data_IF_132306157758
#
_entry.id   IF_132306157758
#
_cell.length_a   1.000
_cell.length_b   1.000
_cell.length_c   1.000
_cell.angle_alpha   90.00
_cell.angle_beta   90.00
_cell.angle_gamma   90.00
#
_symmetry.space_group_name_H-M   'P 1'
#
loop_
_entity.id
_entity.type
_entity.pdbx_description
1 polymer ?
#
# COMPACT_ATOMS: atom_id res chain seq x y z
N UNK A 1 -4.69 -9.33 18.85
CA UNK A 1 -4.48 -9.30 17.45
C UNK A 1 -4.41 -7.90 16.71
N UNK A 2 -3.25 -7.51 15.86
CA UNK A 2 -3.33 -6.67 15.04
C UNK A 2 -3.78 -6.37 13.85
N UNK A 3 -3.51 -5.74 13.19
CA UNK A 3 -4.27 -5.13 11.72
C UNK A 3 -3.81 -6.14 10.65
N UNK A 4 -2.29 -6.28 10.67
CA UNK A 4 -1.48 -6.88 10.05
C UNK A 4 -1.77 -8.37 9.72
N UNK A 5 -1.95 -9.13 11.21
CA UNK A 5 -1.95 -10.35 11.36
C UNK A 5 -3.33 -10.37 10.88
N UNK A 6 -4.03 -10.18 10.61
CA UNK A 6 -6.03 -9.87 10.19
C UNK A 6 -5.85 -9.88 8.46
N UNK A 7 -4.89 -9.03 7.77
CA UNK A 7 -4.50 -9.01 6.49
C UNK A 7 -3.50 -9.96 6.03
N UNK A 8 -2.63 -10.93 6.38
CA UNK A 8 -1.71 -11.18 6.17
C UNK A 8 -1.75 -12.25 5.19
N UNK A 9 -2.94 -12.67 5.00
CA UNK A 9 -3.41 -14.06 3.62
C UNK A 9 -4.44 -13.20 2.89
N UNK A 10 -4.46 -11.60 2.63
CA UNK A 10 -5.35 -10.67 1.76
C UNK A 10 -4.68 -10.00 0.70
N UNK A 11 -5.25 -9.95 -0.20
CA UNK A 11 -4.75 -8.80 -0.95
C UNK A 11 -4.91 -7.38 -0.40
N UNK A 12 -3.29 -6.81 -0.39
CA UNK A 12 -3.48 -5.53 0.35
C UNK A 12 -2.96 -4.39 -0.48
N UNK A 13 -3.53 -3.66 -0.52
CA UNK A 13 -2.76 -2.04 -1.08
C UNK A 13 -3.19 -1.27 -0.30
N UNK A 14 -1.60 -0.51 -0.11
CA UNK A 14 -1.75 0.64 0.90
C UNK A 14 -1.14 2.13 0.06
N UNK A 15 -1.93 2.31 0.44
CA UNK A 15 -1.68 4.18 -0.36
C UNK A 15 -1.59 5.40 0.57
N UNK A 16 -0.28 6.37 0.31
CA UNK A 16 -0.10 7.03 1.21
C UNK A 16 0.58 8.46 0.55
N UNK A 17 0.47 9.44 1.41
CA UNK A 17 0.88 10.68 0.75
C UNK A 17 2.15 10.63 1.47
N UNK A 18 3.64 11.13 0.80
CA UNK A 18 4.83 11.15 1.47
C UNK A 18 4.89 12.41 2.47
N UNK A 19 4.08 13.24 2.29
CA UNK A 19 3.99 14.32 3.22
C UNK A 19 2.68 14.61 4.33
N UNK A 20 2.14 13.52 4.31
CA UNK A 20 1.32 13.18 5.05
C UNK A 20 1.77 13.52 6.65
N UNK A 21 1.66 14.52 7.25
CA UNK A 21 2.54 15.15 8.58
C UNK A 21 1.36 14.72 9.96
N UNK A 22 0.22 14.01 9.62
CA UNK A 22 -0.76 13.41 10.56
C UNK A 22 -0.71 12.33 10.94
N UNK A 23 -0.23 11.04 9.80
CA UNK A 23 0.14 9.82 10.40
C UNK A 23 1.70 9.49 10.10
N UNK A 24 2.44 10.20 9.22
CA UNK A 24 3.67 10.11 9.07
C UNK A 24 4.17 8.63 8.26
N UNK A 25 4.33 9.22 6.96
CA UNK A 25 5.34 7.96 6.17
C UNK A 25 5.57 6.78 6.67
N UNK A 26 6.42 6.82 8.19
CA UNK A 26 7.46 5.81 8.67
C UNK A 26 6.24 4.44 8.70
N UNK A 27 4.51 5.09 9.55
CA UNK A 27 3.54 3.90 10.10
C UNK A 27 3.12 3.38 9.25
N UNK A 28 2.78 3.75 7.88
CA UNK A 28 2.36 2.82 6.60
C UNK A 28 3.79 1.93 6.00
N UNK A 29 4.84 2.76 5.95
CA UNK A 29 5.99 1.55 5.41
C UNK A 29 6.19 0.17 6.58
N UNK A 30 6.07 0.95 7.98
CA UNK A 30 6.10 -0.43 8.83
C UNK A 30 5.39 -1.13 8.48
N UNK A 31 3.80 -0.80 8.93
CA UNK A 31 2.90 -1.80 8.62
C UNK A 31 2.83 -2.31 7.42
N UNK A 32 3.67 -1.93 6.28
CA UNK A 32 3.53 -2.94 4.89
C UNK A 32 4.32 -3.92 5.17
N UNK A 33 5.54 -3.25 5.67
CA UNK A 33 6.87 -3.89 6.11
C UNK A 33 6.13 -5.19 6.71
N UNK A 34 5.78 -5.07 7.97
CA UNK A 34 5.62 -6.22 9.01
C UNK A 34 4.15 -6.92 7.66
N UNK A 35 3.40 -7.12 7.32
CA UNK A 35 2.60 -7.26 6.57
C UNK A 35 3.27 -8.20 5.33
N UNK A 36 4.39 -7.96 4.81
CA UNK A 36 5.29 -8.34 4.02
C UNK A 36 5.91 -9.39 4.35
N UNK A 37 6.24 -8.84 6.05
CA UNK A 37 7.00 -10.49 6.53
C UNK A 37 6.06 -11.21 7.13
N UNK A 38 5.21 -11.47 7.70
CA UNK A 38 4.10 -11.96 8.03
C UNK A 38 3.43 -12.90 6.85
N UNK A 39 3.42 -12.25 5.75
CA UNK A 39 2.33 -12.77 4.50
C UNK A 39 2.90 -14.49 4.73
N UNK A 40 2.06 -15.46 4.05
CA UNK A 40 2.51 -16.77 3.37
C UNK A 40 2.47 -16.73 2.31
N UNK A 41 2.43 -15.66 0.93
CA UNK A 41 2.36 -15.41 -0.03
C UNK A 41 3.49 -15.28 -0.62
N UNK A 42 3.68 -15.59 -1.97
CA UNK A 42 4.67 -15.32 -3.16
C UNK A 42 5.36 -13.83 -2.58
N UNK A 43 6.76 -13.90 -2.45
CA UNK A 43 7.14 -12.59 -2.67
C UNK A 43 8.40 -12.42 -3.89
N UNK A 44 8.27 -11.49 -4.30
CA UNK A 44 9.63 -10.87 -5.56
C UNK A 44 10.35 -10.26 -4.96
N UNK A 45 11.70 -10.41 -5.51
CA UNK A 45 12.75 -8.96 -5.42
C UNK A 45 12.38 -7.50 -5.74
N UNK A 46 12.74 -6.84 -5.51
CA UNK A 46 12.44 -5.72 -5.03
C UNK A 46 12.99 -4.68 -6.63
N UNK A 47 12.37 -4.03 -6.91
CA UNK A 47 12.91 -2.89 -7.63
C UNK A 47 11.95 -1.33 -6.42
N UNK A 48 10.87 -1.04 -6.25
CA UNK A 48 10.17 0.32 -5.90
C UNK A 48 8.87 -0.60 -4.99
N UNK A 49 9.12 -1.42 -4.40
CA UNK A 49 7.97 -1.65 -3.19
C UNK A 49 7.06 -2.56 -3.19
N UNK A 50 6.98 -3.33 -4.16
CA UNK A 50 6.10 -4.60 -4.90
C UNK A 50 5.68 -6.13 -4.66
N UNK A 51 5.20 -6.90 -4.67
CA UNK A 51 4.91 -7.95 -5.25
C UNK A 51 3.72 -8.07 -6.26
N UNK A 52 3.94 -7.79 -7.12
CA UNK A 52 2.61 -7.60 -7.99
C UNK A 52 1.55 -8.83 -7.88
N UNK A 53 1.17 -9.49 -6.91
CA UNK A 53 0.16 -10.08 -6.71
C UNK A 53 -0.73 -9.91 -5.36
N UNK A 54 -0.12 -9.63 -4.29
CA UNK A 54 -0.69 -9.54 -2.69
C UNK A 54 -0.69 -8.36 -2.70
N UNK A 55 0.80 -7.69 -2.18
CA UNK A 55 0.68 -6.58 -0.96
C UNK A 55 1.03 -5.44 -1.67
N UNK A 56 0.63 -4.19 -1.72
CA UNK A 56 1.27 -3.66 -2.37
C UNK A 56 1.47 -1.82 -1.90
N UNK A 57 2.09 -1.40 -1.66
CA UNK A 57 2.40 0.30 -1.26
C UNK A 57 2.74 1.28 -2.42
N UNK A 58 1.44 2.15 -2.43
CA UNK A 58 1.91 3.03 -3.06
C UNK A 58 2.72 4.30 -2.33
N UNK A 59 3.61 5.18 -2.45
CA UNK A 59 3.91 6.43 -2.07
C UNK A 59 3.97 7.87 -3.05
N UNK A 60 3.07 8.83 -3.01
CA UNK A 60 3.07 9.73 -3.53
C UNK A 60 2.85 11.37 -2.95
N UNK A 61 2.81 12.25 -3.71
CA UNK A 61 3.01 13.83 -2.53
C UNK A 61 1.14 13.91 -2.97
N UNK A 62 0.82 14.51 -1.55
CA UNK A 62 -0.36 14.53 -1.67
C UNK A 62 -0.81 16.12 -2.10
N UNK A 63 -2.21 16.22 -2.19
CA UNK A 63 -2.43 17.53 -2.71
C UNK A 63 -2.79 18.30 -1.61
N UNK A 64 -2.42 18.84 -1.35
CA UNK A 64 -2.72 20.36 -0.38
C UNK A 64 -1.58 20.24 0.37
N UNK A 65 -1.59 21.70 1.08
CA UNK A 65 -0.51 22.13 1.83
C UNK A 65 -0.40 20.94 3.20
N UNK A 66 -1.32 20.23 3.55
CA UNK A 66 -1.49 19.41 4.84
C UNK A 66 -1.29 18.07 4.95
N UNK A 67 -1.08 17.65 3.21
CA UNK A 67 -0.71 16.42 3.06
C UNK A 67 -1.33 14.99 3.62
N UNK A 68 -2.69 15.38 4.11
CA UNK A 68 -3.50 13.86 4.43
C UNK A 68 -4.90 14.25 3.72
N UNK A 69 -4.56 13.99 2.09
CA UNK A 69 -5.50 13.74 0.91
C UNK A 69 -4.95 12.58 0.33
N UNK A 70 -5.84 12.53 -0.66
CA UNK A 70 -5.65 11.81 -2.16
C UNK A 70 -4.54 11.99 -2.67
N UNK A 71 -3.38 11.30 -3.17
CA UNK A 71 -2.62 11.69 -4.62
C UNK A 71 -2.93 11.91 -5.80
N UNK A 72 -2.38 12.70 -6.71
CA UNK A 72 -3.25 13.21 -8.22
C UNK A 72 -3.69 11.68 -8.89
N UNK A 73 -3.08 10.39 -8.41
CA UNK A 73 -3.50 9.61 -9.64
C UNK A 73 -4.26 8.15 -8.48
N UNK A 74 -4.23 8.60 -7.27
CA UNK A 74 -4.57 7.61 -6.38
C UNK A 74 -5.83 6.48 -7.11
N UNK A 75 -6.87 7.55 -7.43
CA UNK A 75 -8.45 6.64 -7.86
C UNK A 75 -8.03 5.71 -9.12
N UNK A 76 -7.14 6.04 -9.92
CA UNK A 76 -7.09 5.76 -11.02
C UNK A 76 -5.82 4.48 -11.16
N UNK A 77 -4.83 4.66 -10.09
CA UNK A 77 -3.95 3.26 -9.22
C UNK A 77 -4.56 2.66 -8.71
N UNK A 78 -6.12 2.81 -8.07
CA UNK A 78 -7.17 2.23 -7.15
C UNK A 78 -8.04 1.02 -7.98
N UNK A 79 -8.30 1.97 -9.16
CA UNK A 79 -9.22 1.36 -10.15
C UNK A 79 -7.90 0.28 -11.13
N UNK A 80 -7.21 0.42 -11.52
CA UNK A 80 -6.36 -0.40 -12.04
C UNK A 80 -5.65 -1.84 -11.12
N UNK A 81 -6.02 -1.28 -9.85
CA UNK A 81 -5.07 -2.47 -8.54
C UNK A 81 -6.37 -3.35 -8.75
N UNK A 82 -7.91 -3.02 -8.56
CA UNK A 82 -9.11 -3.91 -8.21
C UNK A 82 -9.54 -4.35 -10.01
N UNK A 83 -8.83 -4.13 -11.23
CA UNK A 83 -9.33 -4.50 -12.76
C UNK A 83 -8.38 -5.52 -12.95
N UNK A 84 -7.24 -5.66 -12.09
CA UNK A 84 -5.85 -6.48 -12.68
C UNK A 84 -6.73 -8.27 -11.57
N UNK A 85 -7.12 -7.76 -10.73
CA UNK A 85 -8.20 -8.78 -10.10
C UNK A 85 -9.43 -9.24 -10.26
N UNK A 86 -10.03 -8.65 -10.53
CA UNK A 86 -11.46 -9.51 -11.02
C UNK A 86 -11.48 -9.66 -12.73
N UNK A 87 -10.95 -9.50 -13.50
CA UNK A 87 -10.13 -10.19 -14.57
C UNK A 87 -9.59 -11.60 -15.02
N UNK A 88 -9.58 -11.84 -13.58
CA UNK A 88 -9.03 -13.82 -13.56
C UNK A 88 -9.76 -14.41 -13.09
#
# INVERSE_FOLDING_TARGET
MLLAERLADRNVWISMGHNDERVGSRHAIDFALRLMEISPRRKEAMTHFWSIDDILLTVGPSQGAGGHSTHRNAHEEAAAWLLRRVGH
#
